data_IF_032183778489
#
_entry.id   IF_032183778489
#
_cell.length_a   1.000
_cell.length_b   1.000
_cell.length_c   1.000
_cell.angle_alpha   90.00
_cell.angle_beta   90.00
_cell.angle_gamma   90.00
#
_symmetry.space_group_name_H-M   'P 1'
#
loop_
_entity.id
_entity.type
_entity.pdbx_description
1 polymer ?
#
# COMPACT_ATOMS: atom_id res chain seq x y z
N UNK A 1 25.31 20.86 -27.15
CA UNK A 1 23.88 20.58 -27.11
C UNK A 1 23.73 20.80 -25.31
N UNK A 2 23.49 22.48 -25.13
CA UNK A 2 23.30 22.39 -23.86
C UNK A 2 21.65 23.83 -24.25
N UNK A 3 20.44 22.95 -23.95
CA UNK A 3 19.44 23.21 -23.27
C UNK A 3 18.81 23.47 -22.07
N UNK A 4 19.05 24.75 -21.71
CA UNK A 4 18.26 25.17 -20.98
C UNK A 4 17.57 24.30 -19.60
N UNK A 5 18.76 24.36 -18.62
CA UNK A 5 18.54 23.70 -17.38
C UNK A 5 17.64 24.48 -16.86
N UNK A 6 17.16 25.44 -16.64
CA UNK A 6 16.15 26.15 -16.40
C UNK A 6 14.54 25.62 -15.53
N UNK A 7 14.76 24.62 -15.77
CA UNK A 7 13.53 23.55 -15.48
C UNK A 7 13.53 22.10 -15.20
N UNK A 8 15.04 21.55 -15.64
CA UNK A 8 14.65 20.25 -15.48
C UNK A 8 14.65 19.41 -14.05
N UNK A 9 15.57 20.55 -12.92
CA UNK A 9 15.45 20.29 -11.41
C UNK A 9 14.34 20.20 -10.99
N UNK A 10 13.05 20.90 -11.60
CA UNK A 10 11.85 21.22 -10.93
C UNK A 10 11.08 19.80 -11.56
N UNK A 11 11.53 19.00 -12.18
CA UNK A 11 10.41 18.30 -12.92
C UNK A 11 11.24 17.13 -12.14
N UNK A 12 12.34 16.88 -12.30
CA UNK A 12 12.54 15.45 -11.31
C UNK A 12 12.25 15.68 -10.12
N UNK A 13 12.56 16.62 -9.32
CA UNK A 13 11.89 16.55 -8.53
C UNK A 13 9.91 16.49 -7.76
N UNK A 14 9.60 16.52 -8.89
CA UNK A 14 7.83 16.65 -9.14
C UNK A 14 7.94 15.22 -9.10
N UNK A 15 8.63 14.57 -9.86
CA UNK A 15 8.54 12.70 -10.17
C UNK A 15 8.89 12.74 -8.67
N UNK A 16 9.93 13.00 -8.16
CA UNK A 16 10.45 11.86 -6.68
C UNK A 16 9.17 12.00 -6.00
N UNK A 17 8.57 13.14 -5.40
CA UNK A 17 7.83 13.48 -4.76
C UNK A 17 5.91 12.95 -5.45
N UNK A 18 5.46 12.64 -6.48
CA UNK A 18 4.98 11.71 -6.97
C UNK A 18 4.90 10.14 -6.74
N UNK A 19 5.99 9.71 -6.74
CA UNK A 19 6.38 8.38 -6.47
C UNK A 19 6.22 8.13 -5.24
N UNK A 20 7.28 9.07 -4.36
CA UNK A 20 7.11 9.16 -2.12
C UNK A 20 5.45 9.32 -2.11
N UNK A 21 4.72 10.11 -2.45
CA UNK A 21 3.18 10.01 -2.28
C UNK A 21 2.32 8.97 -2.78
N UNK A 22 2.99 8.14 -3.58
CA UNK A 22 2.06 6.83 -3.95
C UNK A 22 2.53 5.77 -3.19
N UNK A 23 3.98 5.81 -2.85
CA UNK A 23 4.71 4.95 -1.46
C UNK A 23 3.64 5.29 -0.61
N UNK A 24 3.73 6.53 0.18
CA UNK A 24 3.12 6.82 1.72
C UNK A 24 1.86 6.29 1.57
N UNK A 25 1.13 6.39 0.47
CA UNK A 25 -0.20 5.57 0.66
C UNK A 25 -0.32 4.63 0.44
N UNK A 26 0.60 3.41 0.11
CA UNK A 26 0.44 2.13 0.29
C UNK A 26 0.94 1.61 1.47
N UNK A 27 1.98 1.96 2.03
CA UNK A 27 2.44 1.86 3.42
C UNK A 27 1.23 2.52 4.77
N UNK A 28 0.40 3.39 4.57
CA UNK A 28 -0.31 4.02 5.24
C UNK A 28 -1.47 2.56 5.28
N UNK A 29 -2.37 2.20 4.27
CA UNK A 29 -3.22 1.25 4.26
C UNK A 29 -2.75 0.30 5.26
N UNK A 30 -1.50 -0.51 4.53
CA UNK A 30 -0.91 -1.39 5.62
C UNK A 30 -0.79 -1.32 6.97
N UNK A 31 -0.32 0.02 7.72
CA UNK A 31 -0.34 0.14 9.05
C UNK A 31 -1.22 0.25 9.16
N UNK A 32 -2.48 0.92 8.61
CA UNK A 32 -3.82 0.72 9.22
C UNK A 32 -4.47 -0.27 9.65
N UNK A 33 -4.00 -1.70 9.24
CA UNK A 33 -4.59 -2.93 9.52
C UNK A 33 -4.43 -3.51 10.56
N UNK A 34 -2.36 -3.32 10.94
CA UNK A 34 -2.27 -3.83 12.14
C UNK A 34 -2.37 -2.21 13.25
N UNK A 35 -2.13 -1.96 13.17
CA UNK A 35 -2.93 -0.57 14.35
C UNK A 35 -4.10 -0.84 14.84
N UNK A 36 -4.91 -1.01 13.83
CA UNK A 36 -6.55 -1.91 14.36
C UNK A 36 -6.61 -2.87 15.25
N UNK A 37 -5.92 -3.43 14.87
CA UNK A 37 -5.75 -4.86 15.41
C UNK A 37 -4.87 -5.25 16.57
N UNK A 38 -3.89 -3.84 17.18
CA UNK A 38 -3.31 -3.74 18.02
C UNK A 38 -4.04 -2.83 19.36
N UNK A 39 -4.78 -2.08 18.87
CA UNK A 39 -5.66 -1.36 19.34
C UNK A 39 -7.36 -1.73 20.02
N UNK A 40 -7.66 -2.69 19.28
CA UNK A 40 -8.28 -4.41 19.60
C UNK A 40 -7.93 -5.20 20.47
N UNK A 41 -6.48 -5.46 20.19
CA UNK A 41 -5.96 -6.56 21.20
C UNK A 41 -6.02 -5.49 22.94
N UNK A 42 -5.50 -4.43 22.73
CA UNK A 42 -5.29 -3.07 24.06
C UNK A 42 -7.02 -3.18 24.58
N UNK A 43 -7.45 -2.88 23.93
CA UNK A 43 -9.02 -3.36 24.55
C UNK A 43 -9.95 -4.14 25.21
N UNK A 44 -9.14 -5.31 24.38
CA UNK A 44 -10.10 -6.76 24.71
C UNK A 44 -9.09 -6.90 26.19
N UNK A 45 -7.70 -6.50 26.36
CA UNK A 45 -6.92 -6.97 27.76
C UNK A 45 -7.03 -5.80 28.44
N UNK A 46 -8.17 -4.97 28.07
CA UNK A 46 -8.53 -4.05 29.46
C UNK A 46 -10.24 -4.48 29.94
N UNK A 47 -11.09 -5.17 28.78
CA UNK A 47 -12.36 -5.66 29.20
C UNK A 47 -12.11 -7.26 29.91
N UNK A 48 -10.78 -7.61 30.48
CA UNK A 48 -10.64 -8.70 31.02
C UNK A 48 -11.19 -9.89 30.52
N UNK A 49 -11.50 -10.05 29.18
CA UNK A 49 -11.77 -10.97 27.83
C UNK A 49 -10.60 -11.58 27.74
N UNK A 50 -10.57 -13.04 28.22
CA UNK A 50 -9.45 -13.92 27.84
C UNK A 50 -9.96 -14.49 26.26
N UNK A 51 -9.61 -13.96 25.13
CA UNK A 51 -9.63 -14.06 23.80
C UNK A 51 -7.87 -14.07 23.14
N UNK A 52 -7.89 -15.46 22.76
CA UNK A 52 -6.72 -15.56 21.91
C UNK A 52 -6.49 -14.43 20.65
N UNK A 53 -4.87 -14.26 21.25
CA UNK A 53 -4.24 -13.18 20.88
C UNK A 53 -4.71 -12.88 19.23
N UNK A 54 -5.38 -11.81 19.28
CA UNK A 54 -5.79 -11.18 18.01
C UNK A 54 -4.55 -11.03 16.72
N UNK A 55 -4.10 -12.17 16.14
CA UNK A 55 -2.73 -11.86 15.72
C UNK A 55 -3.26 -11.36 14.62
N UNK A 56 -2.43 -9.81 13.93
CA UNK A 56 -3.05 -9.78 12.72
C UNK A 56 -2.57 -10.51 11.71
N UNK A 57 -4.38 -10.54 10.70
CA UNK A 57 -3.78 -11.51 9.65
C UNK A 57 -2.75 -10.68 8.58
N UNK A 58 -2.02 -11.88 8.35
CA UNK A 58 -1.10 -11.54 7.63
C UNK A 58 -1.80 -11.29 6.31
N UNK A 59 -1.20 -10.29 6.04
CA UNK A 59 -1.75 -9.68 4.22
C UNK A 59 -2.04 -10.23 3.38
N UNK A 60 -3.38 -10.70 3.40
CA UNK A 60 -3.92 -11.93 2.91
C UNK A 60 -3.75 -11.64 0.97
N UNK A 61 -3.14 -13.05 0.37
CA UNK A 61 -2.55 -13.11 -1.02
C UNK A 61 -3.30 -11.89 -1.89
N UNK A 62 -4.62 -11.98 -1.64
CA UNK A 62 -5.63 -11.13 -2.63
C UNK A 62 -5.18 -9.85 -2.60
N UNK A 63 -4.49 -9.12 -1.38
CA UNK A 63 -4.25 -7.64 -0.98
C UNK A 63 -2.80 -7.22 -2.45
N UNK A 64 -1.94 -8.33 -2.07
CA UNK A 64 -1.34 -8.19 -3.17
C UNK A 64 -1.23 -8.80 -4.37
N UNK A 65 -2.33 -9.22 -4.78
CA UNK A 65 -3.22 -9.14 -6.42
C UNK A 65 -4.32 -8.13 -6.94
N UNK A 66 -4.11 -7.31 -6.23
CA UNK A 66 -5.02 -6.13 -6.39
C UNK A 66 -4.24 -5.34 -6.84
N UNK A 67 -2.90 -4.89 -5.69
CA UNK A 67 -1.72 -4.34 -6.24
C UNK A 67 -0.95 -4.82 -7.29
N UNK A 68 -0.71 -6.05 -7.68
CA UNK A 68 -0.05 -6.56 -8.75
C UNK A 68 -1.00 -6.37 -9.85
N UNK A 69 -1.32 -5.62 -10.86
CA UNK A 69 -2.37 -5.36 -11.52
C UNK A 69 -1.79 -6.34 -12.91
N UNK A 70 -1.31 -7.70 -12.80
CA UNK A 70 -1.18 -8.35 -13.37
C UNK A 70 -2.47 -9.17 -14.14
N UNK A 71 -3.90 -9.27 -12.91
CA UNK A 71 -4.88 -9.47 -13.99
C UNK A 71 -5.39 -8.71 -14.82
N UNK A 72 -5.48 -7.73 -14.70
CA UNK A 72 -5.73 -6.28 -15.89
C UNK A 72 -5.24 -6.84 -17.12
N UNK A 73 -3.53 -7.07 -17.53
CA UNK A 73 -2.78 -7.47 -18.65
C UNK A 73 -3.10 -8.49 -18.87
N UNK A 74 -3.68 -9.65 -18.11
CA UNK A 74 -4.08 -11.00 -18.40
C UNK A 74 -5.25 -10.81 -19.14
N UNK A 75 -6.25 -10.08 -19.03
CA UNK A 75 -8.01 -9.73 -19.56
C UNK A 75 -8.10 -9.26 -20.20
N UNK A 76 -6.89 -8.14 -20.89
CA UNK A 76 -6.90 -7.10 -22.17
C UNK A 76 -6.07 -8.11 -23.05
N UNK A 77 -5.44 -8.76 -22.88
CA UNK A 77 -4.92 -10.24 -23.91
C UNK A 77 -5.21 -11.26 -24.49
N UNK A 78 -6.58 -11.70 -22.99
CA UNK A 78 -7.32 -12.98 -23.55
C UNK A 78 -8.93 -12.31 -24.40
N UNK A 79 -8.95 -10.96 -24.85
CA UNK A 79 -10.08 -11.10 -25.38
C UNK A 79 -9.96 -11.01 -27.25
N UNK A 80 -8.69 -11.35 -27.48
CA UNK A 80 -8.44 -11.74 -29.37
C UNK A 80 -8.44 -13.06 -29.64
N UNK A 81 -9.08 -13.85 -28.71
CA UNK A 81 -8.97 -15.46 -29.23
C UNK A 81 -10.72 -16.08 -28.98
#
# INVERSE_FOLDING_TARGET
MLGNQKGQGVIEYLILVALMGVATIGMVKLLQSGVNTQLANVVNALRGEKTEDLRPKAPSKRLYREQDMSEFSNHATNKDK
#
